data_IF_716570230885
#
_entry.id   IF_716570230885
#
_cell.length_a   1.000
_cell.length_b   1.000
_cell.length_c   1.000
_cell.angle_alpha   90.00
_cell.angle_beta   90.00
_cell.angle_gamma   90.00
#
_symmetry.space_group_name_H-M   'P 1'
#
loop_
_entity.id
_entity.type
_entity.pdbx_description
1 polymer ?
2 non-polymer ?
3 non-polymer ?
4 non-polymer ?
5 water ?
#
# COMPACT_ATOMS: atom_id res chain seq x y z
N UNK A 1 16.41 21.08 12.14
CA UNK A 1 15.60 20.47 13.22
C UNK A 1 14.94 19.18 12.74
N UNK A 2 14.84 18.22 13.66
CA UNK A 2 14.26 16.91 13.36
C UNK A 2 12.86 16.99 12.74
N UNK A 3 11.93 17.67 13.40
CA UNK A 3 10.56 17.78 12.90
C UNK A 3 10.44 18.42 11.51
N UNK A 4 11.12 19.54 11.31
CA UNK A 4 11.07 20.23 10.02
C UNK A 4 11.71 19.39 8.91
N UNK A 5 12.67 18.58 9.31
CA UNK A 5 13.40 17.73 8.39
C UNK A 5 12.75 16.38 8.10
N UNK A 6 12.24 15.71 9.13
CA UNK A 6 11.64 14.38 8.97
C UNK A 6 10.16 14.26 9.32
N UNK A 7 9.58 15.31 9.89
CA UNK A 7 8.17 15.24 10.27
C UNK A 7 8.00 14.53 11.60
N UNK A 8 9.10 14.03 12.14
CA UNK A 8 9.12 13.34 13.43
C UNK A 8 10.36 13.76 14.22
N UNK A 9 10.25 13.72 15.54
CA UNK A 9 11.38 14.07 16.40
C UNK A 9 12.05 12.73 16.74
N UNK A 10 13.32 12.59 16.38
CA UNK A 10 14.03 11.34 16.64
C UNK A 10 15.40 11.51 17.30
N UNK A 11 15.80 10.50 18.07
CA UNK A 11 17.10 10.55 18.73
C UNK A 11 18.15 9.96 17.79
N UNK A 12 17.71 9.49 16.62
CA UNK A 12 18.60 8.90 15.62
C UNK A 12 18.51 9.65 14.29
N UNK A 13 18.72 10.96 14.33
CA UNK A 13 18.65 11.78 13.13
C UNK A 13 19.58 11.34 12.01
N UNK A 14 20.87 11.21 12.32
CA UNK A 14 21.88 10.80 11.34
C UNK A 14 21.57 9.47 10.67
N UNK A 15 21.06 8.52 11.45
CA UNK A 15 20.74 7.20 10.92
C UNK A 15 19.47 7.20 10.10
N UNK A 16 18.51 8.03 10.49
CA UNK A 16 17.25 8.12 9.76
C UNK A 16 17.50 8.76 8.39
N UNK A 17 18.40 9.74 8.35
CA UNK A 17 18.74 10.42 7.10
C UNK A 17 19.43 9.49 6.12
N UNK A 18 20.24 8.57 6.64
CA UNK A 18 20.94 7.63 5.78
C UNK A 18 19.94 6.68 5.14
N UNK A 19 18.99 6.17 5.94
CA UNK A 19 17.98 5.27 5.40
C UNK A 19 17.15 5.99 4.34
N UNK A 20 16.83 7.26 4.62
CA UNK A 20 16.01 8.04 3.70
C UNK A 20 16.69 8.38 2.38
N UNK A 21 17.97 8.03 2.25
CA UNK A 21 18.66 8.27 0.99
C UNK A 21 18.08 7.33 -0.07
N UNK A 22 17.43 6.25 0.38
CA UNK A 22 16.82 5.29 -0.53
C UNK A 22 15.33 5.53 -0.75
N UNK A 23 14.86 6.72 -0.40
CA UNK A 23 13.44 7.07 -0.55
C UNK A 23 12.86 6.75 -1.93
N UNK A 24 13.63 7.00 -2.99
CA UNK A 24 13.18 6.76 -4.35
C UNK A 24 13.59 5.38 -4.87
N UNK A 25 14.07 4.53 -3.98
CA UNK A 25 14.50 3.19 -4.37
C UNK A 25 13.61 2.06 -3.88
N UNK A 26 13.48 1.03 -4.70
CA UNK A 26 12.68 -0.14 -4.37
C UNK A 26 13.34 -0.84 -3.18
N UNK A 27 14.64 -0.65 -3.02
CA UNK A 27 15.36 -1.31 -1.95
C UNK A 27 15.38 -0.64 -0.58
N UNK A 28 14.57 0.39 -0.38
CA UNK A 28 14.53 1.07 0.90
C UNK A 28 14.09 0.08 1.97
N UNK A 29 14.67 0.17 3.16
CA UNK A 29 14.28 -0.73 4.25
C UNK A 29 13.39 0.04 5.22
N UNK A 30 12.09 -0.20 5.14
CA UNK A 30 11.14 0.52 5.98
C UNK A 30 11.23 0.11 7.45
N UNK A 31 11.69 -1.11 7.70
CA UNK A 31 11.86 -1.60 9.07
C UNK A 31 12.87 -0.70 9.80
N UNK A 32 13.94 -0.33 9.11
CA UNK A 32 14.97 0.55 9.68
C UNK A 32 14.44 1.97 9.86
N UNK A 33 13.61 2.42 8.91
CA UNK A 33 13.04 3.75 9.03
C UNK A 33 12.25 3.78 10.33
N UNK A 34 11.49 2.71 10.58
CA UNK A 34 10.70 2.61 11.80
C UNK A 34 11.62 2.65 13.02
N UNK A 35 12.72 1.90 12.95
CA UNK A 35 13.65 1.84 14.06
C UNK A 35 14.37 3.13 14.39
N UNK A 36 14.53 4.01 13.40
CA UNK A 36 15.21 5.28 13.61
C UNK A 36 14.25 6.46 13.69
N UNK A 37 12.95 6.17 13.76
CA UNK A 37 11.95 7.22 13.82
C UNK A 37 11.03 7.04 15.02
N UNK A 38 11.50 6.28 16.01
CA UNK A 38 10.72 6.01 17.21
C UNK A 38 9.43 5.31 16.80
N UNK A 39 9.54 4.45 15.80
CA UNK A 39 8.41 3.70 15.30
C UNK A 39 7.28 4.57 14.74
N UNK A 40 7.64 5.51 13.89
CA UNK A 40 6.68 6.39 13.23
C UNK A 40 7.00 6.30 11.75
N UNK A 41 7.06 5.06 11.21
CA UNK A 41 7.39 4.85 9.80
C UNK A 41 6.43 5.54 8.80
N UNK A 42 5.14 5.56 9.13
CA UNK A 42 4.17 6.17 8.22
C UNK A 42 4.30 7.70 8.18
N UNK A 43 4.33 8.33 9.35
CA UNK A 43 4.47 9.78 9.40
C UNK A 43 5.79 10.18 8.74
N UNK A 44 6.88 9.51 9.12
CA UNK A 44 8.19 9.83 8.56
C UNK A 44 8.26 9.68 7.05
N UNK A 45 7.83 8.52 6.55
CA UNK A 45 7.88 8.28 5.11
C UNK A 45 6.95 9.19 4.31
N UNK A 46 5.77 9.52 4.86
CA UNK A 46 4.85 10.40 4.13
C UNK A 46 5.39 11.81 4.07
N UNK A 47 6.03 12.25 5.15
CA UNK A 47 6.63 13.59 5.19
C UNK A 47 7.77 13.65 4.17
N UNK A 48 8.60 12.62 4.14
CA UNK A 48 9.73 12.57 3.21
C UNK A 48 9.26 12.60 1.76
N UNK A 49 8.27 11.76 1.46
CA UNK A 49 7.71 11.70 0.11
C UNK A 49 7.13 13.05 -0.33
N UNK A 50 6.34 13.68 0.55
CA UNK A 50 5.75 14.97 0.21
C UNK A 50 6.78 16.07 0.00
N UNK A 51 7.84 16.06 0.80
CA UNK A 51 8.90 17.05 0.63
C UNK A 51 9.60 16.78 -0.69
N UNK A 52 9.90 15.51 -0.94
CA UNK A 52 10.57 15.09 -2.17
C UNK A 52 9.81 15.54 -3.42
N UNK A 53 8.50 15.38 -3.39
CA UNK A 53 7.66 15.77 -4.53
C UNK A 53 7.15 17.21 -4.48
N UNK A 54 7.47 17.92 -3.39
CA UNK A 54 7.04 19.31 -3.21
C UNK A 54 5.52 19.44 -3.16
N UNK A 55 4.84 18.41 -2.67
CA UNK A 55 3.39 18.41 -2.60
C UNK A 55 2.81 19.42 -1.61
N UNK A 56 3.49 19.63 -0.49
CA UNK A 56 2.99 20.58 0.51
C UNK A 56 2.85 21.97 -0.11
N UNK A 57 3.88 22.41 -0.83
CA UNK A 57 3.85 23.71 -1.47
C UNK A 57 2.78 23.74 -2.57
N UNK A 58 2.85 22.76 -3.47
CA UNK A 58 1.91 22.69 -4.58
C UNK A 58 0.46 22.77 -4.16
N UNK A 59 0.10 22.04 -3.10
CA UNK A 59 -1.28 22.02 -2.65
C UNK A 59 -1.57 22.87 -1.41
N UNK A 60 -0.67 23.80 -1.10
CA UNK A 60 -0.85 24.69 0.03
C UNK A 60 -1.21 23.99 1.33
N UNK A 61 -0.45 22.95 1.65
CA UNK A 61 -0.64 22.17 2.87
C UNK A 61 0.47 22.59 3.83
N UNK A 62 0.12 23.12 5.00
CA UNK A 62 1.15 23.52 5.94
C UNK A 62 1.80 22.28 6.52
N UNK A 63 3.09 22.37 6.82
CA UNK A 63 3.83 21.25 7.40
C UNK A 63 3.18 20.81 8.70
N UNK A 64 2.73 21.78 9.48
CA UNK A 64 2.10 21.49 10.76
C UNK A 64 0.82 20.66 10.61
N UNK A 65 -0.07 21.11 9.73
CA UNK A 65 -1.33 20.40 9.50
C UNK A 65 -1.05 18.98 9.00
N UNK A 66 -0.10 18.84 8.09
CA UNK A 66 0.26 17.55 7.54
C UNK A 66 0.80 16.60 8.60
N UNK A 67 1.75 17.08 9.40
CA UNK A 67 2.34 16.26 10.45
C UNK A 67 1.25 15.87 11.45
N UNK A 68 0.37 16.82 11.76
CA UNK A 68 -0.69 16.55 12.71
C UNK A 68 -1.61 15.46 12.16
N UNK A 69 -1.95 15.55 10.87
CA UNK A 69 -2.81 14.54 10.28
C UNK A 69 -2.11 13.19 10.22
N UNK A 70 -0.89 13.18 9.69
CA UNK A 70 -0.14 11.92 9.59
C UNK A 70 0.04 11.21 10.93
N UNK A 71 0.40 11.95 11.97
CA UNK A 71 0.58 11.35 13.28
C UNK A 71 -0.73 10.72 13.76
N UNK A 72 -1.84 11.42 13.52
CA UNK A 72 -3.15 10.93 13.93
C UNK A 72 -3.51 9.68 13.13
N UNK A 73 -3.30 9.73 11.82
CA UNK A 73 -3.59 8.59 10.96
C UNK A 73 -2.84 7.37 11.45
N UNK A 74 -1.54 7.55 11.67
CA UNK A 74 -0.68 6.47 12.14
C UNK A 74 -1.16 5.91 13.48
N UNK A 75 -1.62 6.79 14.36
CA UNK A 75 -2.12 6.37 15.67
C UNK A 75 -3.34 5.48 15.51
N UNK A 76 -4.00 5.56 14.35
CA UNK A 76 -5.20 4.75 14.14
C UNK A 76 -4.95 3.40 13.52
N UNK A 77 -3.69 3.08 13.27
CA UNK A 77 -3.32 1.76 12.78
C UNK A 77 -3.03 0.97 14.05
N UNK A 78 -3.44 -0.28 14.08
CA UNK A 78 -3.21 -1.12 15.25
C UNK A 78 -1.75 -1.53 15.37
N UNK A 79 -1.19 -1.37 16.56
CA UNK A 79 0.18 -1.77 16.79
C UNK A 79 0.17 -3.19 17.33
N UNK A 80 -1.01 -3.70 17.67
CA UNK A 80 -1.13 -5.06 18.17
C UNK A 80 -1.54 -6.03 17.07
N UNK A 81 -1.39 -5.58 15.83
CA UNK A 81 -1.69 -6.39 14.65
C UNK A 81 -0.31 -6.63 14.03
N UNK A 82 0.01 -7.89 13.77
CA UNK A 82 1.31 -8.28 13.24
C UNK A 82 1.72 -7.74 11.87
N UNK A 83 0.81 -7.74 10.91
CA UNK A 83 1.13 -7.27 9.56
C UNK A 83 0.44 -5.95 9.21
N UNK A 84 -0.87 -5.90 9.34
CA UNK A 84 -1.60 -4.68 8.97
C UNK A 84 -1.51 -3.52 9.96
N UNK A 85 -0.28 -3.16 10.30
CA UNK A 85 -0.01 -2.04 11.20
C UNK A 85 0.56 -0.91 10.33
N UNK A 86 0.99 0.21 10.93
CA UNK A 86 1.51 1.34 10.14
C UNK A 86 2.74 1.08 9.29
N UNK A 87 3.49 0.02 9.62
CA UNK A 87 4.69 -0.29 8.85
C UNK A 87 4.27 -0.72 7.46
N UNK A 88 3.21 -1.52 7.37
CA UNK A 88 2.69 -1.96 6.09
C UNK A 88 2.19 -0.77 5.28
N UNK A 89 1.47 0.14 5.94
CA UNK A 89 0.95 1.32 5.25
C UNK A 89 2.11 2.15 4.72
N UNK A 90 3.12 2.34 5.55
CA UNK A 90 4.30 3.12 5.16
C UNK A 90 4.96 2.47 3.95
N UNK A 91 5.06 1.15 3.98
CA UNK A 91 5.68 0.40 2.90
C UNK A 91 4.91 0.57 1.58
N UNK A 92 3.57 0.48 1.63
CA UNK A 92 2.78 0.64 0.42
C UNK A 92 2.87 2.06 -0.12
N UNK A 93 2.87 3.05 0.77
CA UNK A 93 2.99 4.43 0.32
C UNK A 93 4.33 4.65 -0.39
N UNK A 94 5.40 4.13 0.20
CA UNK A 94 6.74 4.29 -0.37
C UNK A 94 6.88 3.52 -1.70
N UNK A 95 6.29 2.33 -1.77
CA UNK A 95 6.34 1.52 -2.98
C UNK A 95 5.60 2.23 -4.11
N UNK A 96 4.45 2.81 -3.77
CA UNK A 96 3.63 3.55 -4.73
C UNK A 96 4.42 4.76 -5.23
N UNK A 97 5.12 5.42 -4.30
CA UNK A 97 5.93 6.57 -4.63
C UNK A 97 6.98 6.17 -5.67
N UNK A 98 7.56 4.99 -5.51
CA UNK A 98 8.56 4.52 -6.46
C UNK A 98 7.92 4.16 -7.80
N UNK A 99 6.77 3.48 -7.73
CA UNK A 99 6.04 3.08 -8.94
C UNK A 99 5.59 4.29 -9.77
N UNK A 100 5.19 5.37 -9.10
CA UNK A 100 4.76 6.56 -9.82
C UNK A 100 5.91 7.19 -10.61
N UNK A 101 7.14 6.91 -10.18
CA UNK A 101 8.31 7.46 -10.85
C UNK A 101 8.89 6.56 -11.93
N UNK A 102 8.17 5.50 -12.30
CA UNK A 102 8.64 4.59 -13.33
C UNK A 102 8.85 5.40 -14.62
N UNK A 103 10.06 5.31 -15.20
CA UNK A 103 10.38 6.05 -16.43
C UNK A 103 9.29 6.02 -17.49
N UNK A 104 8.67 4.86 -17.69
CA UNK A 104 7.63 4.68 -18.69
C UNK A 104 6.37 5.51 -18.41
N UNK A 105 6.18 5.94 -17.16
CA UNK A 105 5.01 6.72 -16.81
C UNK A 105 5.36 8.17 -16.55
N UNK A 106 6.53 8.59 -17.02
CA UNK A 106 6.97 9.97 -16.81
C UNK A 106 6.00 10.99 -17.39
N UNK A 107 5.66 11.99 -16.58
CA UNK A 107 4.74 13.07 -16.98
C UNK A 107 3.36 12.57 -17.39
N UNK A 108 3.05 11.32 -17.08
CA UNK A 108 1.74 10.78 -17.43
C UNK A 108 0.64 11.26 -16.49
N UNK A 109 0.90 11.22 -15.19
CA UNK A 109 -0.09 11.60 -14.20
C UNK A 109 -0.07 13.05 -13.74
N UNK A 110 -1.24 13.58 -13.39
CA UNK A 110 -1.34 14.95 -12.90
C UNK A 110 -0.84 14.95 -11.46
N UNK A 111 -0.55 16.13 -10.93
CA UNK A 111 -0.08 16.23 -9.56
C UNK A 111 -1.17 15.79 -8.58
N UNK A 112 -2.42 16.07 -8.93
CA UNK A 112 -3.55 15.69 -8.07
C UNK A 112 -3.68 14.17 -8.03
N UNK A 113 -3.44 13.52 -9.17
CA UNK A 113 -3.52 12.07 -9.24
C UNK A 113 -2.40 11.48 -8.39
N UNK A 114 -1.23 12.11 -8.44
CA UNK A 114 -0.07 11.68 -7.65
C UNK A 114 -0.42 11.81 -6.16
N UNK A 115 -0.94 12.97 -5.77
CA UNK A 115 -1.34 13.21 -4.39
C UNK A 115 -2.33 12.15 -3.93
N UNK A 116 -3.36 11.92 -4.75
CA UNK A 116 -4.39 10.94 -4.43
C UNK A 116 -3.83 9.53 -4.25
N UNK A 117 -2.91 9.12 -5.13
CA UNK A 117 -2.34 7.78 -5.05
C UNK A 117 -1.55 7.56 -3.76
N UNK A 118 -0.70 8.52 -3.42
CA UNK A 118 0.12 8.40 -2.21
C UNK A 118 -0.75 8.48 -0.97
N UNK A 119 -1.75 9.37 -1.00
CA UNK A 119 -2.66 9.50 0.14
C UNK A 119 -3.43 8.19 0.31
N UNK A 120 -3.95 7.66 -0.80
CA UNK A 120 -4.69 6.39 -0.77
C UNK A 120 -3.85 5.30 -0.12
N UNK A 121 -2.58 5.21 -0.53
CA UNK A 121 -1.68 4.21 0.03
C UNK A 121 -1.56 4.36 1.55
N UNK A 122 -1.37 5.60 2.01
CA UNK A 122 -1.22 5.84 3.43
C UNK A 122 -2.44 5.43 4.27
N UNK A 123 -3.64 5.70 3.77
CA UNK A 123 -4.84 5.35 4.53
C UNK A 123 -5.47 4.00 4.18
N UNK A 124 -4.99 3.36 3.11
CA UNK A 124 -5.62 2.12 2.64
C UNK A 124 -5.93 0.99 3.60
N UNK A 125 -5.25 0.93 4.75
CA UNK A 125 -5.52 -0.12 5.73
C UNK A 125 -5.75 0.41 7.15
N UNK A 126 -6.02 1.70 7.29
CA UNK A 126 -6.22 2.26 8.62
C UNK A 126 -7.30 1.56 9.47
N UNK A 127 -6.96 1.35 10.74
CA UNK A 127 -7.81 0.67 11.71
C UNK A 127 -8.14 -0.78 11.34
N UNK A 128 -7.24 -1.42 10.61
CA UNK A 128 -7.44 -2.81 10.23
C UNK A 128 -7.38 -3.65 11.51
N UNK A 129 -8.43 -4.45 11.80
CA UNK A 129 -8.45 -5.28 13.01
C UNK A 129 -7.57 -6.52 13.01
N UNK A 130 -7.15 -6.98 11.84
CA UNK A 130 -6.31 -8.16 11.80
C UNK A 130 -7.04 -9.42 11.39
N UNK A 131 -8.31 -9.23 10.99
CA UNK A 131 -9.12 -10.35 10.52
C UNK A 131 -9.64 -9.95 9.13
N UNK A 132 -9.95 -10.95 8.31
CA UNK A 132 -10.41 -10.72 6.95
C UNK A 132 -11.88 -10.28 6.85
N UNK A 133 -12.25 -9.82 5.65
CA UNK A 133 -13.62 -9.41 5.39
C UNK A 133 -14.56 -10.59 5.60
N UNK A 134 -14.13 -11.78 5.19
CA UNK A 134 -14.95 -12.98 5.34
C UNK A 134 -15.21 -13.28 6.81
N UNK A 135 -14.22 -13.04 7.66
CA UNK A 135 -14.39 -13.26 9.10
C UNK A 135 -15.42 -12.26 9.62
N UNK A 136 -15.38 -11.02 9.13
CA UNK A 136 -16.33 -10.01 9.57
C UNK A 136 -17.72 -10.39 9.09
N UNK A 137 -17.79 -10.93 7.88
CA UNK A 137 -19.04 -11.36 7.28
C UNK A 137 -19.59 -12.58 8.01
N UNK A 138 -18.73 -13.57 8.23
CA UNK A 138 -19.14 -14.79 8.91
C UNK A 138 -19.59 -14.59 10.34
N UNK A 139 -19.08 -13.55 11.00
CA UNK A 139 -19.47 -13.27 12.38
C UNK A 139 -20.57 -12.22 12.47
N UNK A 140 -21.19 -11.92 11.33
CA UNK A 140 -22.28 -10.96 11.25
C UNK A 140 -21.93 -9.58 11.82
N UNK A 141 -20.76 -9.08 11.42
CA UNK A 141 -20.29 -7.77 11.89
C UNK A 141 -21.25 -6.66 11.50
N UNK A 142 -21.33 -5.62 12.33
CA UNK A 142 -22.20 -4.49 12.02
C UNK A 142 -21.56 -3.78 10.82
N UNK A 143 -20.24 -3.84 10.75
CA UNK A 143 -19.49 -3.23 9.66
C UNK A 143 -19.85 -3.89 8.34
N UNK A 144 -19.93 -5.22 8.34
CA UNK A 144 -20.28 -5.97 7.13
C UNK A 144 -21.66 -5.61 6.62
N UNK A 145 -22.65 -5.62 7.51
CA UNK A 145 -24.01 -5.26 7.12
C UNK A 145 -24.01 -3.86 6.53
N UNK A 146 -23.34 -2.95 7.23
CA UNK A 146 -23.25 -1.56 6.80
C UNK A 146 -22.79 -1.38 5.35
N UNK A 147 -21.82 -2.17 4.93
CA UNK A 147 -21.30 -2.08 3.56
C UNK A 147 -21.79 -3.20 2.66
N UNK A 148 -22.91 -3.80 3.03
CA UNK A 148 -23.53 -4.88 2.28
C UNK A 148 -22.53 -5.96 1.86
N UNK A 149 -21.63 -6.30 2.78
CA UNK A 149 -20.62 -7.33 2.55
C UNK A 149 -19.64 -7.08 1.42
N UNK A 150 -19.65 -5.88 0.83
CA UNK A 150 -18.71 -5.61 -0.25
C UNK A 150 -17.63 -4.65 0.17
N UNK A 151 -16.38 -5.09 0.02
CA UNK A 151 -15.22 -4.29 0.39
C UNK A 151 -15.47 -3.72 1.78
N UNK A 152 -15.83 -4.59 2.72
CA UNK A 152 -16.13 -4.17 4.08
C UNK A 152 -15.04 -3.33 4.73
N UNK A 153 -13.86 -3.92 4.91
CA UNK A 153 -12.76 -3.19 5.53
C UNK A 153 -12.27 -2.02 4.69
N UNK A 154 -12.24 -2.20 3.36
CA UNK A 154 -11.79 -1.14 2.47
C UNK A 154 -12.67 0.10 2.61
N UNK A 155 -13.98 -0.11 2.71
CA UNK A 155 -14.91 0.99 2.90
C UNK A 155 -14.67 1.59 4.28
N UNK A 156 -14.24 0.77 5.22
CA UNK A 156 -13.97 1.27 6.56
C UNK A 156 -12.70 2.11 6.57
N UNK A 157 -11.65 1.62 5.91
CA UNK A 157 -10.40 2.36 5.87
C UNK A 157 -10.67 3.75 5.28
N UNK A 158 -11.49 3.79 4.23
CA UNK A 158 -11.85 5.05 3.59
C UNK A 158 -12.60 5.97 4.52
N UNK A 159 -13.58 5.43 5.24
CA UNK A 159 -14.37 6.24 6.17
C UNK A 159 -13.48 6.85 7.24
N UNK A 160 -12.56 6.06 7.78
CA UNK A 160 -11.65 6.54 8.82
C UNK A 160 -10.65 7.55 8.25
N UNK A 161 -10.01 7.19 7.14
CA UNK A 161 -9.05 8.09 6.53
C UNK A 161 -9.64 9.47 6.30
N UNK A 162 -10.84 9.53 5.74
CA UNK A 162 -11.49 10.80 5.47
C UNK A 162 -11.96 11.52 6.73
N UNK A 163 -12.59 10.78 7.65
CA UNK A 163 -13.09 11.40 8.87
C UNK A 163 -12.00 12.09 9.69
N UNK A 164 -10.81 11.49 9.75
CA UNK A 164 -9.73 12.09 10.52
C UNK A 164 -9.41 13.51 10.06
N UNK A 165 -9.68 13.79 8.79
CA UNK A 165 -9.44 15.13 8.23
C UNK A 165 -10.26 16.17 8.99
N UNK A 166 -11.35 15.74 9.63
CA UNK A 166 -12.21 16.65 10.37
C UNK A 166 -11.68 16.96 11.76
N UNK A 167 -10.63 16.24 12.17
CA UNK A 167 -10.03 16.46 13.48
C UNK A 167 -9.34 17.83 13.53
N UNK A 168 -9.14 18.32 14.75
CA UNK A 168 -8.50 19.61 14.99
C UNK A 168 -7.19 19.80 14.23
N UNK A 169 -7.17 20.80 13.35
CA UNK A 169 -5.98 21.10 12.57
C UNK A 169 -5.47 19.91 11.76
N UNK A 170 -6.39 19.06 11.31
CA UNK A 170 -6.02 17.89 10.53
C UNK A 170 -6.44 17.94 9.06
N UNK A 171 -7.18 18.96 8.66
CA UNK A 171 -7.63 19.01 7.27
C UNK A 171 -6.53 19.44 6.30
N UNK A 172 -5.78 18.47 5.81
CA UNK A 172 -4.68 18.75 4.87
C UNK A 172 -5.15 19.14 3.46
N UNK A 173 -6.44 19.02 3.20
CA UNK A 173 -6.98 19.38 1.89
C UNK A 173 -7.83 20.65 1.98
N UNK A 174 -7.69 21.36 3.09
CA UNK A 174 -8.42 22.60 3.32
C UNK A 174 -8.30 23.62 2.19
N UNK A 175 -7.11 23.73 1.60
CA UNK A 175 -6.92 24.72 0.54
C UNK A 175 -7.17 24.27 -0.90
N UNK A 176 -7.61 23.02 -1.10
CA UNK A 176 -7.93 22.56 -2.45
C UNK A 176 -9.29 23.20 -2.79
N UNK A 177 -9.58 23.32 -4.08
CA UNK A 177 -10.86 23.89 -4.50
C UNK A 177 -11.92 22.83 -4.36
N UNK A 178 -13.19 23.22 -4.48
CA UNK A 178 -14.27 22.25 -4.37
C UNK A 178 -14.11 21.18 -5.45
N UNK A 179 -13.68 21.61 -6.64
CA UNK A 179 -13.47 20.68 -7.74
C UNK A 179 -12.30 19.72 -7.49
N UNK A 180 -11.19 20.24 -6.99
CA UNK A 180 -10.04 19.38 -6.70
C UNK A 180 -10.38 18.39 -5.60
N UNK A 181 -11.13 18.83 -4.58
CA UNK A 181 -11.50 17.94 -3.49
C UNK A 181 -12.43 16.83 -3.97
N UNK A 182 -13.37 17.18 -4.85
CA UNK A 182 -14.30 16.18 -5.38
C UNK A 182 -13.53 15.16 -6.21
N UNK A 183 -12.64 15.65 -7.05
CA UNK A 183 -11.84 14.76 -7.88
C UNK A 183 -10.97 13.85 -7.05
N UNK A 184 -10.29 14.42 -6.06
CA UNK A 184 -9.42 13.63 -5.20
C UNK A 184 -10.19 12.57 -4.43
N UNK A 185 -11.32 12.95 -3.84
CA UNK A 185 -12.13 12.00 -3.08
C UNK A 185 -12.52 10.79 -3.91
N UNK A 186 -12.99 11.03 -5.14
CA UNK A 186 -13.39 9.95 -6.03
C UNK A 186 -12.19 9.05 -6.42
N UNK A 187 -11.03 9.65 -6.67
CA UNK A 187 -9.86 8.86 -7.03
C UNK A 187 -9.34 8.01 -5.87
N UNK A 188 -9.33 8.59 -4.67
CA UNK A 188 -8.88 7.88 -3.47
C UNK A 188 -9.83 6.71 -3.18
N UNK A 189 -11.13 6.97 -3.27
CA UNK A 189 -12.13 5.92 -3.05
C UNK A 189 -11.84 4.78 -4.02
N UNK A 190 -11.60 5.14 -5.28
CA UNK A 190 -11.30 4.17 -6.34
C UNK A 190 -10.05 3.35 -6.05
N UNK A 191 -8.99 4.00 -5.58
CA UNK A 191 -7.75 3.28 -5.31
C UNK A 191 -7.79 2.40 -4.07
N UNK A 192 -8.47 2.87 -3.02
CA UNK A 192 -8.55 2.07 -1.80
C UNK A 192 -9.45 0.86 -2.06
N UNK A 193 -10.58 1.07 -2.74
CA UNK A 193 -11.47 -0.04 -3.04
C UNK A 193 -10.71 -1.07 -3.89
N UNK A 194 -9.72 -0.60 -4.64
CA UNK A 194 -8.91 -1.45 -5.50
C UNK A 194 -7.96 -2.34 -4.69
N UNK A 195 -7.86 -2.12 -3.38
CA UNK A 195 -6.97 -2.96 -2.58
C UNK A 195 -7.76 -4.14 -2.01
N UNK A 196 -9.07 -4.16 -2.28
CA UNK A 196 -9.93 -5.26 -1.85
C UNK A 196 -9.47 -6.45 -2.69
N UNK A 197 -8.82 -7.41 -2.03
CA UNK A 197 -8.29 -8.58 -2.72
C UNK A 197 -9.30 -9.36 -3.58
N UNK A 198 -10.58 -9.28 -3.25
CA UNK A 198 -11.58 -10.00 -4.04
C UNK A 198 -11.76 -9.35 -5.42
N UNK A 199 -11.24 -8.14 -5.60
CA UNK A 199 -11.36 -7.43 -6.88
C UNK A 199 -10.13 -7.68 -7.76
N UNK A 200 -9.19 -8.49 -7.26
CA UNK A 200 -7.97 -8.78 -7.99
C UNK A 200 -8.15 -9.04 -9.49
N UNK A 201 -9.01 -10.00 -9.83
CA UNK A 201 -9.24 -10.34 -11.22
C UNK A 201 -9.81 -9.25 -12.10
N UNK A 202 -10.73 -8.45 -11.57
CA UNK A 202 -11.30 -7.39 -12.37
C UNK A 202 -10.20 -6.39 -12.70
N UNK A 203 -9.28 -6.17 -11.74
CA UNK A 203 -8.18 -5.24 -11.95
C UNK A 203 -7.17 -5.78 -12.98
N UNK A 204 -6.75 -7.03 -12.82
CA UNK A 204 -5.77 -7.61 -13.74
C UNK A 204 -6.30 -7.66 -15.16
N UNK A 205 -7.59 -7.93 -15.31
CA UNK A 205 -8.22 -7.99 -16.62
C UNK A 205 -8.10 -6.63 -17.29
N UNK A 206 -8.38 -5.57 -16.54
CA UNK A 206 -8.28 -4.22 -17.07
C UNK A 206 -6.84 -3.90 -17.46
N UNK A 207 -5.90 -4.31 -16.60
CA UNK A 207 -4.48 -4.08 -16.84
C UNK A 207 -4.02 -4.74 -18.14
N UNK A 208 -4.47 -5.95 -18.40
CA UNK A 208 -4.08 -6.64 -19.63
C UNK A 208 -4.62 -5.85 -20.83
N UNK A 209 -5.86 -5.36 -20.72
CA UNK A 209 -6.48 -4.57 -21.77
C UNK A 209 -5.64 -3.33 -22.06
N UNK A 210 -5.07 -2.76 -21.00
CA UNK A 210 -4.22 -1.57 -21.11
C UNK A 210 -2.91 -1.93 -21.81
N UNK A 211 -2.43 -3.15 -21.58
CA UNK A 211 -1.20 -3.60 -22.20
C UNK A 211 -1.46 -3.85 -23.69
N UNK A 212 -2.57 -4.53 -23.97
CA UNK A 212 -2.95 -4.84 -25.33
C UNK A 212 -3.12 -3.59 -26.19
N UNK A 213 -3.80 -2.58 -25.64
CA UNK A 213 -4.04 -1.33 -26.35
C UNK A 213 -2.97 -0.28 -26.04
N UNK A 214 -1.80 -0.76 -25.62
CA UNK A 214 -0.67 0.09 -25.26
C UNK A 214 -0.23 1.04 -26.38
N UNK A 215 0.15 2.26 -26.00
CA UNK A 215 0.60 3.27 -26.96
C UNK A 215 1.73 4.11 -26.37
N UNK A 216 2.88 4.09 -27.02
CA UNK A 216 4.03 4.85 -26.52
C UNK A 216 4.43 5.97 -27.47
N UNK A 217 5.23 6.90 -26.94
CA UNK A 217 5.70 8.03 -27.72
C UNK A 217 7.11 7.75 -28.23
N UNK A 218 7.69 8.72 -28.92
CA UNK A 218 9.03 8.58 -29.46
C UNK A 218 10.00 8.27 -28.32
N UNK A 219 9.93 9.08 -27.27
CA UNK A 219 10.78 8.91 -26.10
C UNK A 219 10.62 7.50 -25.51
N UNK A 220 9.40 6.96 -25.60
CA UNK A 220 9.13 5.63 -25.07
C UNK A 220 8.08 5.65 -23.97
N UNK A 221 7.69 6.85 -23.55
CA UNK A 221 6.69 7.01 -22.51
C UNK A 221 5.29 6.65 -22.99
N UNK A 222 4.51 6.03 -22.12
CA UNK A 222 3.14 5.61 -22.44
C UNK A 222 2.24 6.80 -22.66
N UNK A 223 1.16 6.57 -23.41
CA UNK A 223 0.17 7.60 -23.70
C UNK A 223 -1.15 7.28 -23.04
N UNK A 224 -1.54 8.13 -22.09
CA UNK A 224 -2.79 7.96 -21.35
C UNK A 224 -3.42 9.33 -21.18
N UNK A 225 -3.89 9.91 -22.29
CA UNK A 225 -4.50 11.23 -22.25
C UNK A 225 -5.83 11.27 -21.52
N UNK A 226 -6.48 10.13 -21.36
CA UNK A 226 -7.77 10.12 -20.70
C UNK A 226 -7.80 9.45 -19.32
N UNK A 227 -8.43 10.16 -18.38
CA UNK A 227 -8.57 9.68 -17.01
C UNK A 227 -9.10 8.25 -16.96
N UNK A 228 -10.06 7.92 -17.81
CA UNK A 228 -10.65 6.59 -17.83
C UNK A 228 -9.61 5.48 -17.94
N UNK A 229 -8.51 5.75 -18.64
CA UNK A 229 -7.45 4.75 -18.76
C UNK A 229 -6.49 4.92 -17.59
N UNK A 230 -6.19 6.16 -17.23
CA UNK A 230 -5.26 6.41 -16.14
C UNK A 230 -5.71 5.85 -14.80
N UNK A 231 -7.00 5.99 -14.46
CA UNK A 231 -7.49 5.46 -13.19
C UNK A 231 -7.38 3.93 -13.10
N UNK A 232 -7.39 3.25 -14.25
CA UNK A 232 -7.27 1.79 -14.26
C UNK A 232 -5.83 1.41 -13.95
N UNK A 233 -4.90 2.24 -14.43
CA UNK A 233 -3.47 2.01 -14.19
C UNK A 233 -3.12 2.34 -12.75
N UNK A 234 -3.76 3.39 -12.20
CA UNK A 234 -3.51 3.80 -10.82
C UNK A 234 -4.07 2.77 -9.84
N UNK A 235 -5.25 2.23 -10.14
CA UNK A 235 -5.87 1.21 -9.29
C UNK A 235 -4.95 -0.02 -9.21
N UNK A 236 -4.38 -0.39 -10.35
CA UNK A 236 -3.46 -1.53 -10.42
C UNK A 236 -2.10 -1.24 -9.79
N UNK A 237 -1.66 0.01 -9.85
CA UNK A 237 -0.38 0.37 -9.25
C UNK A 237 -0.43 0.24 -7.74
N UNK A 238 -1.50 0.74 -7.13
CA UNK A 238 -1.62 0.66 -5.69
C UNK A 238 -1.81 -0.81 -5.27
N UNK A 239 -2.49 -1.56 -6.13
CA UNK A 239 -2.72 -2.99 -5.89
C UNK A 239 -1.37 -3.71 -5.92
N UNK A 240 -0.51 -3.33 -6.88
CA UNK A 240 0.82 -3.92 -7.01
C UNK A 240 1.68 -3.54 -5.80
N UNK A 241 1.52 -2.32 -5.32
CA UNK A 241 2.28 -1.86 -4.16
C UNK A 241 1.86 -2.70 -2.95
N UNK A 242 0.56 -2.95 -2.86
CA UNK A 242 -0.01 -3.72 -1.77
C UNK A 242 0.47 -5.19 -1.83
N UNK A 243 0.71 -5.68 -3.04
CA UNK A 243 1.20 -7.05 -3.24
C UNK A 243 2.67 -7.03 -3.70
N UNK A 244 3.47 -6.15 -3.11
CA UNK A 244 4.87 -6.03 -3.51
C UNK A 244 5.88 -6.74 -2.60
N UNK A 245 5.42 -7.26 -1.47
CA UNK A 245 6.32 -7.93 -0.52
C UNK A 245 7.24 -8.98 -1.17
N UNK A 246 6.68 -9.88 -2.00
CA UNK A 246 7.51 -10.90 -2.64
C UNK A 246 8.53 -10.38 -3.66
N UNK A 247 8.41 -9.11 -4.04
CA UNK A 247 9.31 -8.50 -5.01
C UNK A 247 10.46 -7.74 -4.36
N UNK A 248 10.46 -7.67 -3.03
CA UNK A 248 11.50 -6.96 -2.30
C UNK A 248 12.63 -7.94 -1.99
N UNK A 249 13.70 -7.44 -1.37
CA UNK A 249 14.83 -8.29 -0.99
C UNK A 249 14.30 -9.45 -0.17
N UNK A 250 14.94 -10.62 -0.32
CA UNK A 250 14.52 -11.80 0.43
C UNK A 250 14.44 -11.53 1.93
N UNK A 251 15.38 -10.75 2.43
CA UNK A 251 15.43 -10.40 3.85
C UNK A 251 14.16 -9.67 4.28
N UNK A 252 13.71 -8.73 3.46
CA UNK A 252 12.50 -7.97 3.76
C UNK A 252 11.29 -8.90 3.61
N UNK A 253 11.23 -9.56 2.47
CA UNK A 253 10.16 -10.49 2.16
C UNK A 253 9.93 -11.52 3.28
N UNK A 254 10.99 -12.14 3.77
CA UNK A 254 10.84 -13.13 4.84
C UNK A 254 10.20 -12.52 6.09
N UNK A 255 10.51 -11.27 6.40
CA UNK A 255 9.92 -10.59 7.56
C UNK A 255 8.44 -10.33 7.32
N UNK A 256 8.11 -9.95 6.10
CA UNK A 256 6.71 -9.68 5.76
C UNK A 256 5.89 -10.97 5.89
N UNK A 257 6.44 -12.08 5.41
CA UNK A 257 5.76 -13.37 5.49
C UNK A 257 5.53 -13.80 6.94
N UNK A 258 6.55 -13.63 7.80
CA UNK A 258 6.44 -14.00 9.21
C UNK A 258 5.29 -13.21 9.86
N UNK A 259 5.18 -11.94 9.50
CA UNK A 259 4.13 -11.08 10.05
C UNK A 259 2.73 -11.46 9.61
N UNK A 260 2.53 -11.67 8.31
CA UNK A 260 1.20 -12.03 7.84
C UNK A 260 0.78 -13.39 8.39
N UNK A 261 1.74 -14.32 8.50
CA UNK A 261 1.43 -15.64 9.04
C UNK A 261 0.99 -15.54 10.50
N UNK A 262 1.62 -14.65 11.26
CA UNK A 262 1.28 -14.45 12.66
C UNK A 262 -0.15 -13.90 12.75
N UNK A 263 -0.48 -12.97 11.86
CA UNK A 263 -1.82 -12.37 11.84
C UNK A 263 -2.84 -13.44 11.47
N UNK A 264 -2.52 -14.26 10.47
CA UNK A 264 -3.43 -15.34 10.06
C UNK A 264 -3.68 -16.25 11.27
N UNK A 265 -2.62 -16.59 11.99
CA UNK A 265 -2.76 -17.47 13.15
C UNK A 265 -3.59 -16.81 14.26
N UNK A 266 -3.53 -15.49 14.34
CA UNK A 266 -4.32 -14.74 15.32
C UNK A 266 -5.80 -14.94 15.04
N UNK A 267 -6.18 -14.74 13.78
CA UNK A 267 -7.57 -14.92 13.37
C UNK A 267 -7.96 -16.37 13.56
N UNK A 268 -7.04 -17.28 13.29
CA UNK A 268 -7.31 -18.70 13.45
C UNK A 268 -7.70 -19.05 14.87
N UNK A 269 -7.01 -18.46 15.84
CA UNK A 269 -7.30 -18.71 17.24
C UNK A 269 -8.62 -18.06 17.67
N UNK A 270 -8.96 -16.94 17.04
CA UNK A 270 -10.22 -16.26 17.35
C UNK A 270 -11.36 -17.17 16.90
N UNK A 271 -11.26 -17.66 15.67
CA UNK A 271 -12.27 -18.54 15.10
C UNK A 271 -12.35 -19.80 15.96
N UNK A 272 -11.20 -20.33 16.30
CA UNK A 272 -11.05 -21.53 17.12
C UNK A 272 -11.73 -21.34 18.48
N UNK A 273 -11.43 -20.23 19.14
CA UNK A 273 -12.00 -19.94 20.45
C UNK A 273 -13.51 -19.68 20.41
N UNK A 274 -14.04 -19.47 19.21
CA UNK A 274 -15.46 -19.22 19.06
C UNK A 274 -16.16 -20.41 18.41
N UNK A 275 -15.59 -21.60 18.58
CA UNK A 275 -16.19 -22.79 18.01
C UNK A 275 -16.41 -22.64 16.51
N UNK A 276 -15.71 -21.69 15.90
CA UNK A 276 -15.84 -21.47 14.46
C UNK A 276 -14.92 -22.39 13.68
N UNK A 277 -15.18 -22.51 12.38
CA UNK A 277 -14.36 -23.33 11.51
C UNK A 277 -13.18 -22.48 11.06
N UNK A 278 -11.95 -22.92 11.35
CA UNK A 278 -10.74 -22.17 11.00
C UNK A 278 -10.56 -21.97 9.50
N UNK A 279 -10.35 -20.73 9.12
CA UNK A 279 -10.15 -20.33 7.73
C UNK A 279 -8.82 -20.83 7.18
N UNK A 280 -8.72 -20.94 5.85
CA UNK A 280 -7.50 -21.39 5.17
C UNK A 280 -6.30 -20.51 5.50
N UNK A 281 -5.17 -21.14 5.81
CA UNK A 281 -3.93 -20.45 6.15
C UNK A 281 -3.87 -20.01 7.62
N UNK A 282 -5.03 -19.99 8.27
CA UNK A 282 -5.10 -19.55 9.66
C UNK A 282 -4.90 -20.61 10.74
N UNK A 283 -4.69 -21.86 10.33
CA UNK A 283 -4.47 -22.92 11.31
C UNK A 283 -2.98 -23.14 11.52
N UNK A 284 -2.47 -22.63 12.63
CA UNK A 284 -1.05 -22.76 12.98
C UNK A 284 -0.59 -24.20 13.13
N UNK A 285 -1.55 -25.12 13.24
CA UNK A 285 -1.24 -26.53 13.40
C UNK A 285 -1.18 -27.30 12.09
N UNK A 286 -1.54 -26.65 10.99
CA UNK A 286 -1.52 -27.31 9.70
C UNK A 286 -1.06 -26.41 8.56
N UNK A 287 -0.51 -25.24 8.90
CA UNK A 287 -0.06 -24.30 7.89
C UNK A 287 1.26 -24.70 7.24
N UNK A 288 1.33 -24.55 5.93
CA UNK A 288 2.54 -24.86 5.17
C UNK A 288 3.00 -23.54 4.57
N UNK A 289 3.77 -22.79 5.36
CA UNK A 289 4.27 -21.48 4.98
C UNK A 289 4.94 -21.38 3.62
N UNK A 290 5.96 -22.20 3.38
CA UNK A 290 6.69 -22.15 2.12
C UNK A 290 5.84 -22.51 0.91
N UNK A 291 5.10 -23.60 0.99
CA UNK A 291 4.26 -24.02 -0.13
C UNK A 291 3.22 -22.96 -0.42
N UNK A 292 2.72 -22.30 0.62
CA UNK A 292 1.71 -21.28 0.43
C UNK A 292 2.29 -20.05 -0.28
N UNK A 293 3.51 -19.66 0.06
CA UNK A 293 4.09 -18.51 -0.61
C UNK A 293 4.24 -18.80 -2.10
N UNK A 294 4.64 -20.02 -2.44
CA UNK A 294 4.81 -20.40 -3.83
C UNK A 294 3.47 -20.31 -4.56
N UNK A 295 2.41 -20.77 -3.90
CA UNK A 295 1.10 -20.70 -4.49
C UNK A 295 0.66 -19.25 -4.66
N UNK A 296 0.93 -18.45 -3.63
CA UNK A 296 0.58 -17.03 -3.64
C UNK A 296 1.17 -16.37 -4.86
N UNK A 297 2.46 -16.57 -5.07
CA UNK A 297 3.17 -15.99 -6.20
C UNK A 297 2.69 -16.53 -7.55
N UNK A 298 2.72 -17.86 -7.70
CA UNK A 298 2.29 -18.48 -8.95
C UNK A 298 0.89 -18.08 -9.41
N UNK A 299 -0.07 -18.08 -8.49
CA UNK A 299 -1.45 -17.76 -8.86
C UNK A 299 -1.85 -16.30 -8.82
N UNK A 300 -1.22 -15.52 -7.96
CA UNK A 300 -1.63 -14.13 -7.81
C UNK A 300 -0.61 -13.02 -8.05
N UNK A 301 0.48 -13.05 -7.31
CA UNK A 301 1.51 -12.01 -7.42
C UNK A 301 2.25 -11.96 -8.75
N UNK A 302 2.71 -13.12 -9.24
CA UNK A 302 3.44 -13.13 -10.50
C UNK A 302 2.55 -12.72 -11.68
N UNK A 303 1.34 -13.30 -11.79
CA UNK A 303 0.47 -12.92 -12.91
C UNK A 303 0.26 -11.41 -13.00
N UNK A 304 0.14 -10.76 -11.84
CA UNK A 304 -0.04 -9.32 -11.78
C UNK A 304 1.21 -8.55 -12.18
N UNK A 305 2.34 -8.86 -11.55
CA UNK A 305 3.58 -8.13 -11.85
C UNK A 305 4.10 -8.37 -13.24
N UNK A 306 3.82 -9.54 -13.80
CA UNK A 306 4.25 -9.85 -15.15
C UNK A 306 3.55 -8.91 -16.12
N UNK A 307 2.26 -8.69 -15.89
CA UNK A 307 1.45 -7.82 -16.74
C UNK A 307 1.89 -6.37 -16.54
N UNK A 308 2.21 -6.01 -15.30
CA UNK A 308 2.66 -4.66 -15.00
C UNK A 308 4.01 -4.42 -15.68
N UNK A 309 4.87 -5.44 -15.65
CA UNK A 309 6.19 -5.32 -16.26
C UNK A 309 6.05 -5.14 -17.77
N UNK A 310 5.04 -5.79 -18.36
CA UNK A 310 4.81 -5.65 -19.80
C UNK A 310 4.37 -4.25 -20.13
N UNK A 311 3.53 -3.68 -19.27
CA UNK A 311 3.03 -2.33 -19.46
C UNK A 311 4.15 -1.29 -19.46
N UNK A 312 5.06 -1.39 -18.49
CA UNK A 312 6.16 -0.42 -18.37
C UNK A 312 7.52 -0.96 -18.82
N UNK A 313 7.50 -2.04 -19.59
CA UNK A 313 8.72 -2.67 -20.07
C UNK A 313 9.72 -1.61 -20.52
N UNK A 314 11.00 -1.75 -20.12
CA UNK A 314 11.59 -2.81 -19.29
C UNK A 314 11.89 -2.31 -17.87
N UNK A 315 11.23 -1.23 -17.46
CA UNK A 315 11.48 -0.64 -16.14
C UNK A 315 11.33 -1.58 -14.95
N UNK A 316 10.41 -2.54 -15.01
CA UNK A 316 10.20 -3.44 -13.89
C UNK A 316 10.81 -4.83 -14.04
N UNK A 317 11.78 -5.00 -14.92
CA UNK A 317 12.39 -6.31 -15.11
C UNK A 317 13.12 -6.84 -13.88
N UNK A 318 13.90 -6.00 -13.22
CA UNK A 318 14.62 -6.44 -12.03
C UNK A 318 13.65 -6.84 -10.92
N UNK A 319 12.52 -6.15 -10.85
CA UNK A 319 11.51 -6.47 -9.84
C UNK A 319 10.97 -7.87 -10.14
N UNK A 320 10.72 -8.16 -11.41
CA UNK A 320 10.21 -9.48 -11.81
C UNK A 320 11.26 -10.55 -11.54
N UNK A 321 12.52 -10.22 -11.83
CA UNK A 321 13.62 -11.16 -11.59
C UNK A 321 13.64 -11.53 -10.10
N UNK A 322 13.62 -10.51 -9.25
CA UNK A 322 13.64 -10.73 -7.81
C UNK A 322 12.45 -11.59 -7.39
N UNK A 323 11.27 -11.30 -7.92
CA UNK A 323 10.09 -12.09 -7.59
C UNK A 323 10.31 -13.56 -7.91
N UNK A 324 10.83 -13.82 -9.10
CA UNK A 324 11.10 -15.18 -9.54
C UNK A 324 12.12 -15.85 -8.64
N UNK A 325 13.19 -15.14 -8.31
CA UNK A 325 14.20 -15.69 -7.43
C UNK A 325 13.64 -16.04 -6.06
N UNK A 326 12.82 -15.14 -5.50
CA UNK A 326 12.23 -15.38 -4.19
C UNK A 326 11.31 -16.58 -4.22
N UNK A 327 10.60 -16.73 -5.34
CA UNK A 327 9.68 -17.83 -5.54
C UNK A 327 10.43 -19.16 -5.48
N UNK A 328 11.53 -19.25 -6.23
CA UNK A 328 12.32 -20.46 -6.27
C UNK A 328 12.94 -20.77 -4.91
N UNK A 329 13.30 -19.73 -4.16
CA UNK A 329 13.88 -19.94 -2.84
C UNK A 329 12.87 -20.61 -1.89
N UNK A 330 11.67 -20.04 -1.78
CA UNK A 330 10.66 -20.63 -0.92
C UNK A 330 10.32 -22.04 -1.40
N UNK A 331 10.42 -22.24 -2.71
CA UNK A 331 10.13 -23.55 -3.29
C UNK A 331 11.16 -24.57 -2.83
N UNK A 332 12.40 -24.12 -2.68
CA UNK A 332 13.49 -24.99 -2.25
C UNK A 332 13.44 -25.22 -0.74
N UNK A 333 12.62 -24.43 -0.04
CA UNK A 333 12.50 -24.55 1.40
C UNK A 333 11.29 -25.39 1.81
N UNK A 334 10.55 -25.90 0.83
CA UNK A 334 9.40 -26.75 1.10
C UNK A 334 9.91 -28.12 1.54
N UNK A 335 9.62 -28.53 2.79
CA UNK A 335 10.08 -29.83 3.29
C UNK A 335 9.48 -31.03 2.55
#
# INVERSE_FOLDING_TARGET
MSISRFGVNTENEDHLAKELEDLNKWGLNIFNVAGYSHNRPLTCIMYAIFQERDLLKTFRISSDTFITYMMTLEDHYHSDVAYHNSLHAADVAQSTHVLLSTPALDAVFTDLEILAAIFAAAIHDVDHPGVSNQFLINTNSELALMYNDESVLENHHLAVGFKLLQEEHCDIFMNLTKKQRQTLRKMVIDMVLATDMSKHMSLLADLKTMVETKKVTSSGVLLLDNYTDRIQVLRNMVHCADLSNPTKSLELYRQWTDRIMEEFFQQGDKERERGMEISPMCDKHTASVEKSQVGFIDYIVHPLWETWADLVQPDAQDILDTLEDNRNWYQSMIPQS
#
